data_IF_771872445562
#
_entry.id   IF_771872445562
#
_cell.length_a   1.000
_cell.length_b   1.000
_cell.length_c   1.000
_cell.angle_alpha   90.00
_cell.angle_beta   90.00
_cell.angle_gamma   90.00
#
_symmetry.space_group_name_H-M   'P 1'
#
loop_
_entity.id
_entity.type
_entity.pdbx_description
1 polymer ?
#
# COMPACT_ATOMS: atom_id res chain seq x y z
N UNK A 1 -6.02 1.55 -23.93
CA UNK A 1 -7.77 1.89 -22.92
C UNK A 1 -7.39 3.28 -22.56
N UNK A 2 -8.14 4.01 -21.44
CA UNK A 2 -8.01 5.13 -20.58
C UNK A 2 -7.44 5.15 -19.81
N UNK A 3 -6.99 6.21 -19.08
CA UNK A 3 -6.37 5.96 -17.41
C UNK A 3 -6.89 6.49 -16.27
N UNK A 4 -7.64 5.84 -15.43
CA UNK A 4 -8.07 6.08 -14.31
C UNK A 4 -7.09 6.63 -13.54
N UNK A 5 -6.73 7.66 -12.55
CA UNK A 5 -6.20 8.05 -11.50
C UNK A 5 -6.79 8.42 -10.69
N UNK A 6 -7.34 7.95 -9.15
CA UNK A 6 -8.10 8.40 -8.17
C UNK A 6 -7.50 8.20 -6.89
N UNK A 7 -7.27 9.39 -5.91
CA UNK A 7 -6.62 8.93 -4.70
C UNK A 7 -8.45 8.53 -3.60
N UNK A 8 -8.07 7.66 -3.33
CA UNK A 8 -8.97 7.07 -2.07
C UNK A 8 -9.17 7.39 -0.68
N UNK A 9 -10.07 7.93 0.40
CA UNK A 9 -10.00 8.26 1.42
C UNK A 9 -11.24 6.80 2.04
N UNK A 10 -10.95 6.43 3.23
CA UNK A 10 -12.14 5.87 3.61
C UNK A 10 -12.21 7.05 4.78
N UNK A 11 -13.48 7.64 5.13
CA UNK A 11 -14.03 8.29 5.63
C UNK A 11 -15.18 8.02 7.14
N UNK A 12 -14.37 8.05 8.18
CA UNK A 12 -15.09 7.82 9.45
C UNK A 12 -16.27 8.17 9.58
N UNK A 13 -17.48 7.53 10.16
CA UNK A 13 -18.82 7.65 9.64
C UNK A 13 -19.32 9.32 10.55
N UNK A 14 -18.89 9.00 11.99
CA UNK A 14 -18.55 10.31 12.49
C UNK A 14 -18.23 11.54 11.84
N UNK A 15 -17.48 11.56 10.66
CA UNK A 15 -16.77 12.49 10.08
C UNK A 15 -17.90 13.19 8.98
N UNK A 16 -18.27 12.64 8.19
CA UNK A 16 -19.29 12.69 7.45
C UNK A 16 -19.75 13.99 7.27
N UNK A 17 -20.25 14.43 7.80
CA UNK A 17 -21.20 16.07 7.74
C UNK A 17 -20.23 17.14 8.27
N UNK A 18 -19.33 16.99 8.76
CA UNK A 18 -18.22 18.26 8.57
C UNK A 18 -17.46 17.88 7.67
N UNK A 19 -17.29 17.12 6.97
CA UNK A 19 -16.62 16.70 5.33
C UNK A 19 -17.33 17.01 4.31
N UNK A 20 -18.84 17.27 4.22
CA UNK A 20 -19.42 17.95 3.68
C UNK A 20 -19.14 19.18 3.45
N UNK A 21 -19.77 19.77 4.54
CA UNK A 21 -19.52 21.08 4.86
C UNK A 21 -18.44 21.96 4.28
N UNK A 22 -17.16 21.49 4.87
CA UNK A 22 -16.06 21.30 4.58
C UNK A 22 -16.10 21.96 2.63
N UNK A 23 -16.78 20.87 1.82
CA UNK A 23 -15.92 20.68 0.25
C UNK A 23 -17.34 21.38 -0.18
N UNK A 24 -18.24 21.95 0.79
CA UNK A 24 -18.45 23.13 0.16
C UNK A 24 -18.70 24.17 0.73
N UNK A 25 -17.32 24.63 1.19
CA UNK A 25 -16.47 25.74 1.14
C UNK A 25 -15.11 26.03 -0.40
N UNK A 26 -15.21 24.63 -0.99
CA UNK A 26 -14.50 25.07 -2.27
C UNK A 26 -14.73 25.53 -3.14
N UNK A 27 -16.13 26.03 -3.33
CA UNK A 27 -16.37 26.73 -4.72
C UNK A 27 -16.54 25.99 -5.76
N UNK A 28 -16.50 24.54 -5.65
CA UNK A 28 -16.44 23.73 -7.25
C UNK A 28 -18.37 23.53 -7.12
N UNK A 29 -18.48 23.17 -8.83
CA UNK A 29 -19.65 23.03 -8.75
C UNK A 29 -20.26 21.77 -7.85
N UNK A 30 -21.09 21.81 -7.79
CA UNK A 30 -21.76 20.57 -6.56
C UNK A 30 -23.25 19.87 -7.16
N UNK A 31 -22.98 18.69 -7.59
CA UNK A 31 -24.09 17.97 -7.91
C UNK A 31 -24.83 17.37 -6.12
N UNK A 32 -25.88 17.48 -5.93
CA UNK A 32 -26.48 15.90 -5.18
C UNK A 32 -26.70 15.08 -5.19
N UNK A 33 -26.54 14.27 -4.30
CA UNK A 33 -26.69 12.60 -3.94
C UNK A 33 -27.29 11.68 -5.05
N UNK A 34 -26.47 10.85 -6.35
CA UNK A 34 -27.34 9.77 -6.66
C UNK A 34 -27.21 8.95 -6.61
N UNK A 35 -28.04 7.77 -6.64
CA UNK A 35 -27.95 6.66 -6.44
C UNK A 35 -27.49 5.76 -7.61
N UNK A 36 -26.16 4.72 -7.13
CA UNK A 36 -25.42 4.41 -8.12
C UNK A 36 -25.76 2.33 -7.89
N UNK A 37 -26.21 2.02 -8.68
CA UNK A 37 -26.57 0.58 -8.57
C UNK A 37 -25.78 -0.31 -9.23
N UNK A 38 -24.62 -1.06 -8.66
CA UNK A 38 -23.28 -1.78 -9.92
C UNK A 38 -23.85 -3.25 -9.20
N UNK A 39 -23.41 -3.97 -9.97
CA UNK A 39 -23.26 -5.55 -10.08
C UNK A 39 -22.07 -6.19 -10.97
N UNK A 40 -21.60 -7.08 -10.09
CA UNK A 40 -19.63 -7.74 -10.33
C UNK A 40 -20.30 -9.02 -10.65
N UNK A 41 -19.65 -9.11 -11.84
CA UNK A 41 -19.51 -10.47 -12.38
C UNK A 41 -18.29 -11.07 -11.91
N UNK A 42 -18.21 -12.43 -12.16
CA UNK A 42 -17.26 -13.56 -11.84
C UNK A 42 -17.52 -14.58 -12.36
N UNK A 43 -16.76 -15.51 -12.28
CA UNK A 43 -16.19 -16.79 -13.14
C UNK A 43 -16.38 -17.78 -11.12
N UNK A 44 -16.81 -18.93 -11.79
CA UNK A 44 -16.91 -19.75 -10.21
C UNK A 44 -15.12 -19.99 -9.79
N UNK A 45 -14.29 -20.21 -10.65
CA UNK A 45 -13.11 -20.30 -10.48
C UNK A 45 -11.94 -18.70 -10.52
N UNK A 46 -12.86 -17.42 -9.90
CA UNK A 46 -12.15 -16.75 -9.87
C UNK A 46 -11.28 -16.04 -10.48
N UNK A 47 -11.03 -16.25 -12.06
CA UNK A 47 -10.56 -15.91 -13.14
C UNK A 47 -10.27 -14.23 -13.07
N UNK A 48 -11.43 -13.74 -12.95
CA UNK A 48 -11.02 -12.11 -13.44
C UNK A 48 -10.47 -11.47 -11.99
N UNK A 49 -10.44 -11.99 -10.48
CA UNK A 49 -9.51 -11.51 -9.65
C UNK A 49 -8.17 -12.40 -9.83
N UNK A 50 -7.77 -13.10 -9.91
CA UNK A 50 -6.75 -13.66 -10.41
C UNK A 50 -5.69 -12.93 -11.36
N UNK A 51 -6.85 -12.26 -12.39
CA UNK A 51 -5.76 -10.92 -13.09
C UNK A 51 -5.85 -9.37 -12.46
N UNK A 52 -6.03 -9.61 -11.07
CA UNK A 52 -6.66 -8.08 -10.40
C UNK A 52 -7.57 -7.41 -11.45
N UNK A 53 -8.61 -7.79 -12.33
CA UNK A 53 -9.60 -7.26 -13.03
C UNK A 53 -11.44 -7.63 -12.09
N UNK A 54 -11.91 -6.74 -12.83
CA UNK A 54 -13.19 -6.20 -12.29
C UNK A 54 -14.29 -5.80 -13.31
N UNK A 55 -15.23 -7.02 -13.67
CA UNK A 55 -16.41 -6.37 -14.55
C UNK A 55 -17.51 -6.03 -13.66
N UNK A 56 -18.01 -4.88 -14.34
CA UNK A 56 -19.18 -4.74 -13.58
C UNK A 56 -20.29 -4.04 -14.88
N UNK A 57 -21.51 -3.89 -14.50
CA UNK A 57 -22.67 -3.12 -15.48
C UNK A 57 -22.81 -2.35 -13.78
N UNK A 58 -23.04 -0.54 -14.03
CA UNK A 58 -23.58 0.41 -13.38
C UNK A 58 -25.06 0.66 -14.32
N UNK A 59 -26.11 0.88 -12.89
CA UNK A 59 -26.91 1.68 -13.27
C UNK A 59 -27.62 2.94 -12.55
N UNK A 60 -27.56 4.03 -13.50
CA UNK A 60 -28.05 5.03 -12.70
C UNK A 60 -29.10 5.79 -13.15
N UNK A 61 -30.27 5.39 -12.37
CA UNK A 61 -31.69 6.37 -13.43
C UNK A 61 -32.15 5.68 -14.34
N UNK A 62 -31.65 4.40 -14.70
CA UNK A 62 -32.22 3.61 -15.74
C UNK A 62 -31.43 3.07 -16.92
N UNK A 63 -30.08 4.44 -16.80
CA UNK A 63 -28.95 4.51 -17.73
C UNK A 63 -27.99 3.28 -17.19
N UNK A 64 -27.31 2.54 -18.33
CA UNK A 64 -26.52 1.43 -17.82
C UNK A 64 -25.42 1.22 -18.22
N UNK A 65 -24.19 1.23 -17.84
CA UNK A 65 -22.75 1.22 -18.27
C UNK A 65 -21.91 0.02 -17.72
N UNK A 66 -21.08 -0.63 -18.67
CA UNK A 66 -20.61 -1.91 -18.23
C UNK A 66 -19.10 -1.11 -18.23
N UNK A 67 -18.58 -1.24 -17.62
CA UNK A 67 -17.04 -0.83 -16.99
C UNK A 67 -16.16 -2.53 -16.61
N UNK A 68 -15.26 -2.30 -17.25
CA UNK A 68 -13.92 -3.05 -17.21
C UNK A 68 -12.82 -2.23 -16.83
N UNK A 69 -12.43 -2.99 -15.51
CA UNK A 69 -10.75 -2.27 -14.94
C UNK A 69 -9.99 -2.92 -14.65
N UNK A 70 -8.73 -3.43 -15.52
CA UNK A 70 -7.67 -3.89 -15.75
C UNK A 70 -6.55 -3.86 -14.41
N UNK A 71 -5.91 -4.96 -14.11
CA UNK A 71 -4.58 -4.54 -13.03
C UNK A 71 -4.17 -3.45 -13.56
N UNK A 72 -3.49 -2.69 -12.62
CA UNK A 72 -3.07 -1.11 -12.11
C UNK A 72 -2.08 -1.65 -10.72
N UNK A 73 -1.63 -0.03 -10.66
CA UNK A 73 -0.68 0.54 -9.87
C UNK A 73 -1.39 0.55 -8.45
N UNK A 74 -1.70 0.62 -7.08
CA UNK A 74 -1.78 1.46 -5.98
C UNK A 74 -0.97 1.75 -4.75
N UNK A 75 -0.82 2.87 -4.79
CA UNK A 75 0.35 3.35 -3.63
C UNK A 75 -0.21 4.30 -2.92
N UNK A 76 -0.58 3.72 -1.50
CA UNK A 76 -1.18 4.51 -0.40
C UNK A 76 -2.53 4.23 -0.66
N UNK A 77 -3.23 5.22 -0.79
CA UNK A 77 -4.69 5.32 -1.20
C UNK A 77 -4.65 6.09 -2.91
N UNK A 78 -3.67 6.07 -3.79
CA UNK A 78 -3.72 6.58 -4.71
C UNK A 78 -4.13 5.63 -6.12
N UNK A 79 -5.18 5.15 -6.44
CA UNK A 79 -5.26 4.07 -7.17
C UNK A 79 -4.71 4.41 -9.17
N UNK A 80 -4.33 3.80 -9.55
CA UNK A 80 -4.02 4.20 -11.20
C UNK A 80 -3.71 2.80 -12.05
N UNK A 81 -5.65 2.51 -12.43
CA UNK A 81 -6.03 1.36 -13.47
C UNK A 81 -6.25 2.26 -14.55
N UNK A 82 -5.64 1.17 -15.81
CA UNK A 82 -6.62 1.20 -16.64
C UNK A 82 -8.00 0.53 -16.81
N UNK A 83 -8.81 1.38 -17.92
CA UNK A 83 -10.52 1.04 -17.90
C UNK A 83 -10.76 1.46 -18.80
N UNK A 84 -11.88 0.64 -19.42
CA UNK A 84 -12.55 0.89 -20.52
C UNK A 84 -14.48 0.85 -20.26
N UNK A 85 -15.21 2.03 -20.56
CA UNK A 85 -16.73 1.76 -20.52
C UNK A 85 -17.40 2.12 -21.19
N UNK A 86 -18.19 1.06 -21.73
CA UNK A 86 -18.97 1.08 -22.75
C UNK A 86 -20.64 1.13 -22.44
N UNK A 87 -21.26 2.33 -23.05
CA UNK A 87 -22.50 2.69 -22.70
C UNK A 87 -23.53 1.46 -23.09
N UNK A 88 -24.81 0.88 -22.38
CA UNK A 88 -25.27 -0.01 -22.61
C UNK A 88 -27.01 -0.27 -22.66
N UNK A 89 -27.88 -0.20 -23.21
CA UNK A 89 -29.44 -0.50 -23.88
C UNK A 89 -29.87 -0.54 -22.90
N UNK A 90 -29.39 -1.90 -22.31
CA UNK A 90 -30.01 -2.28 -20.63
C UNK A 90 -29.07 -3.14 -19.86
N UNK A 91 -29.16 -4.09 -18.66
CA UNK A 91 -28.22 -4.30 -18.11
C UNK A 91 -27.85 -5.44 -18.36
N UNK A 92 -27.54 -5.84 -19.75
CA UNK A 92 -26.93 -7.11 -20.25
C UNK A 92 -25.12 -7.08 -20.35
N UNK A 93 -24.29 -8.26 -20.09
CA UNK A 93 -22.99 -7.71 -20.37
C UNK A 93 -22.88 -7.91 -21.85
N UNK A 94 -21.74 -7.02 -22.93
CA UNK A 94 -21.83 -7.33 -24.08
C UNK A 94 -19.93 -7.36 -24.40
N UNK A 95 -19.62 -8.67 -23.91
CA UNK A 95 -17.91 -8.75 -23.65
C UNK A 95 -17.26 -8.35 -24.99
N UNK A 96 -17.90 -8.07 -25.92
CA UNK A 96 -17.45 -8.51 -27.68
C UNK A 96 -16.62 -6.44 -27.55
N UNK A 97 -17.35 -5.25 -26.93
CA UNK A 97 -17.36 -4.15 -27.00
C UNK A 97 -16.32 -4.08 -26.65
N UNK A 98 -15.68 -4.73 -25.78
CA UNK A 98 -14.29 -4.79 -24.98
C UNK A 98 -13.43 -5.20 -25.58
N UNK A 99 -12.51 -3.79 -25.92
CA UNK A 99 -11.00 -3.94 -26.76
C UNK A 99 -9.88 -5.38 -26.53
N UNK A 100 -9.81 -5.86 -27.05
CA UNK A 100 -8.29 -6.98 -27.20
C UNK A 100 -7.70 -6.86 -25.78
N UNK A 101 -7.22 -5.51 -25.88
CA UNK A 101 -5.85 -5.42 -24.85
C UNK A 101 -6.30 -5.61 -23.26
N UNK A 102 -7.73 -5.56 -23.21
CA UNK A 102 -8.50 -5.93 -22.17
C UNK A 102 -8.03 -7.69 -21.31
N UNK A 103 -7.95 -8.26 -22.66
CA UNK A 103 -7.25 -9.81 -22.36
C UNK A 103 -6.01 -9.90 -22.16
N UNK A 104 -5.27 -10.91 -20.96
CA UNK A 104 -4.20 -11.67 -20.63
C UNK A 104 -3.38 -11.85 -22.35
N UNK A 105 -4.42 -12.92 -22.95
CA UNK A 105 -4.03 -13.18 -23.85
C UNK A 105 -4.20 -12.35 -25.48
N UNK A 106 -4.76 -11.59 -25.28
CA UNK A 106 -5.24 -10.75 -26.95
C UNK A 106 -6.52 -10.92 -26.93
N UNK A 107 -7.23 -11.82 -26.25
CA UNK A 107 -8.31 -12.94 -26.63
C UNK A 107 -9.76 -12.44 -25.49
N UNK A 108 -10.72 -12.50 -25.87
CA UNK A 108 -11.75 -12.82 -25.11
C UNK A 108 -11.89 -14.64 -24.39
N UNK A 109 -11.84 -15.03 -23.33
CA UNK A 109 -11.65 -16.43 -23.58
C UNK A 109 -13.43 -16.82 -23.62
N UNK A 110 -13.43 -18.47 -25.18
CA UNK A 110 -14.72 -18.27 -25.25
C UNK A 110 -16.06 -18.52 -24.30
N UNK A 111 -15.55 -19.35 -23.22
CA UNK A 111 -16.50 -19.82 -22.15
C UNK A 111 -16.96 -18.30 -21.42
N UNK A 112 -16.01 -17.53 -21.37
CA UNK A 112 -16.67 -16.44 -19.76
C UNK A 112 -17.75 -15.99 -19.94
N UNK A 113 -18.35 -15.64 -21.55
CA UNK A 113 -19.74 -15.27 -21.09
C UNK A 113 -20.44 -15.66 -20.54
N UNK A 114 -20.93 -17.11 -21.09
CA UNK A 114 -21.68 -18.58 -20.78
C UNK A 114 -21.37 -18.99 -18.77
N UNK A 115 -20.32 -18.06 -18.64
CA UNK A 115 -19.95 -18.79 -16.85
C UNK A 115 -19.77 -17.13 -15.91
N UNK A 116 -19.33 -16.67 -16.55
CA UNK A 116 -20.08 -15.40 -15.30
C UNK A 116 -21.09 -15.52 -14.51
N UNK A 117 -21.23 -14.84 -13.28
CA UNK A 117 -22.28 -14.65 -12.68
C UNK A 117 -22.43 -13.62 -12.28
N UNK A 118 -23.69 -12.68 -11.30
CA UNK A 118 -23.17 -11.96 -10.76
C UNK A 118 -22.81 -12.49 -8.80
N UNK A 119 -21.76 -12.52 -8.80
CA UNK A 119 -20.91 -12.39 -7.57
C UNK A 119 -21.24 -11.37 -6.32
N UNK A 120 -21.48 -10.25 -6.61
CA UNK A 120 -21.83 -8.95 -5.67
C UNK A 120 -22.17 -7.87 -6.06
N UNK A 121 -22.93 -6.93 -5.51
CA UNK A 121 -22.75 -5.68 -5.96
C UNK A 121 -22.46 -4.62 -4.58
N UNK A 122 -22.65 -3.54 -5.09
CA UNK A 122 -22.34 -2.02 -4.65
C UNK A 122 -23.56 -0.93 -4.95
N UNK A 123 -24.34 -0.81 -3.80
CA UNK A 123 -25.24 0.12 -3.94
C UNK A 123 -25.14 1.27 -2.62
N UNK A 124 -25.00 2.50 -3.36
CA UNK A 124 -24.64 3.60 -2.49
C UNK A 124 -25.09 4.66 -3.65
N UNK A 125 -24.86 6.04 -2.32
CA UNK A 125 -25.43 7.52 -3.16
C UNK A 125 -24.01 7.86 -3.29
N UNK A 126 -23.90 8.39 -4.48
CA UNK A 126 -22.10 9.29 -4.53
C UNK A 126 -23.27 10.86 -4.77
N UNK A 127 -22.36 11.85 -4.19
CA UNK A 127 -22.18 13.34 -3.71
C UNK A 127 -20.77 14.04 -4.41
N UNK A 128 -21.61 14.64 -6.08
CA UNK A 128 -19.67 15.09 -6.36
C UNK A 128 -19.91 16.84 -6.39
N UNK A 129 -18.87 17.21 -6.23
CA UNK A 129 -17.99 18.60 -6.63
C UNK A 129 -17.15 18.45 -7.32
N UNK A 130 -17.13 19.22 -8.57
CA UNK A 130 -16.09 19.39 -9.86
C UNK A 130 -15.49 20.27 -9.62
N UNK A 131 -14.10 20.44 -9.08
CA UNK A 131 -13.02 21.84 -8.86
C UNK A 131 -12.02 22.11 -9.89
N UNK A 132 -11.50 22.82 -9.99
CA UNK A 132 -10.06 23.21 -10.58
C UNK A 132 -8.81 23.55 -9.91
N UNK A 133 -8.21 22.82 -9.76
CA UNK A 133 -6.74 23.00 -9.16
C UNK A 133 -5.59 23.33 -10.15
N UNK A 134 -4.78 24.08 -9.82
CA UNK A 134 -3.82 24.75 -10.95
C UNK A 134 -3.88 24.23 -12.32
N UNK A 135 -4.93 24.48 -12.66
CA UNK A 135 -5.41 24.03 -13.89
C UNK A 135 -6.04 22.67 -14.26
N UNK A 136 -6.16 21.91 -13.13
CA UNK A 136 -6.08 20.69 -13.15
C UNK A 136 -7.76 20.36 -13.03
N UNK A 137 -8.02 19.39 -13.40
CA UNK A 137 -9.88 19.08 -13.41
C UNK A 137 -10.13 17.59 -12.45
N UNK A 138 -10.38 18.27 -11.28
CA UNK A 138 -10.64 16.74 -9.96
C UNK A 138 -11.98 17.06 -9.62
N UNK A 139 -12.83 15.40 -9.70
CA UNK A 139 -13.73 14.64 -9.31
C UNK A 139 -13.41 15.13 -7.79
N UNK A 140 -14.16 15.38 -6.85
CA UNK A 140 -14.65 14.79 -5.42
C UNK A 140 -15.88 13.96 -5.42
N UNK A 141 -15.80 13.04 -5.19
CA UNK A 141 -17.20 11.84 -4.65
C UNK A 141 -17.04 11.69 -3.40
N UNK A 142 -17.78 11.74 -2.57
CA UNK A 142 -18.17 11.21 -1.45
C UNK A 142 -19.36 9.81 -1.43
N UNK A 143 -19.30 8.49 -1.03
CA UNK A 143 -19.61 7.83 -1.55
C UNK A 143 -20.47 7.23 0.20
N UNK A 144 -21.66 6.93 0.14
CA UNK A 144 -22.28 6.46 1.14
C UNK A 144 -23.32 4.65 0.72
N UNK A 145 -23.02 4.06 1.11
CA UNK A 145 -23.80 2.76 1.24
C UNK A 145 -23.23 1.45 1.53
N UNK A 146 -23.38 0.43 0.70
CA UNK A 146 -23.13 -0.81 1.00
C UNK A 146 -22.42 -1.42 -0.13
N UNK A 147 -21.07 -2.47 0.37
CA UNK A 147 -20.58 -3.60 -0.68
C UNK A 147 -21.50 -4.73 0.16
N UNK A 148 -22.02 -5.42 -1.06
CA UNK A 148 -22.84 -7.07 -0.85
C UNK A 148 -22.36 -8.50 -0.94
N UNK A 149 -22.07 -9.58 -0.63
CA UNK A 149 -22.39 -10.60 -1.31
C UNK A 149 -23.01 -11.65 -0.85
N UNK A 150 -24.18 -12.11 -1.63
CA UNK A 150 -25.40 -12.82 -0.66
C UNK A 150 -25.56 -12.37 1.00
N UNK A 151 -25.20 -12.81 1.80
CA UNK A 151 -25.70 -12.42 3.32
C UNK A 151 -24.31 -11.98 3.79
N UNK A 152 -23.34 -11.68 3.17
CA UNK A 152 -22.57 -10.91 4.03
C UNK A 152 -22.12 -9.52 3.28
N UNK A 153 -22.62 -8.26 4.15
CA UNK A 153 -22.03 -6.99 3.65
C UNK A 153 -21.31 -6.06 4.60
N UNK A 154 -20.66 -4.86 4.01
CA UNK A 154 -19.94 -4.05 4.74
C UNK A 154 -20.26 -2.58 4.22
N UNK A 155 -20.03 -1.57 4.87
CA UNK A 155 -20.44 -0.22 4.69
C UNK A 155 -19.65 0.50 3.81
N UNK A 156 -20.02 1.32 2.51
CA UNK A 156 -19.35 2.53 2.04
C UNK A 156 -19.15 3.64 2.85
N UNK A 157 -18.42 4.28 3.10
CA UNK A 157 -18.40 5.82 3.26
C UNK A 157 -16.56 6.19 3.21
N UNK A 158 -16.49 6.57 1.80
CA UNK A 158 -15.69 7.36 1.16
C UNK A 158 -15.26 8.11 0.86
N UNK A 159 -14.31 8.93 0.09
CA UNK A 159 -14.08 9.99 -0.23
C UNK A 159 -13.34 9.74 -1.17
N UNK A 160 -13.52 10.07 -3.10
CA UNK A 160 -12.75 9.78 -3.91
C UNK A 160 -12.00 11.34 -4.70
N UNK A 161 -10.82 11.24 -4.89
CA UNK A 161 -10.20 12.47 -5.65
C UNK A 161 -10.11 11.84 -7.17
N UNK A 162 -10.95 12.23 -8.21
CA UNK A 162 -10.22 10.93 -9.20
C UNK A 162 -9.49 12.63 -10.17
N UNK A 163 -8.79 12.86 -11.35
CA UNK A 163 -8.19 13.20 -11.83
C UNK A 163 -8.85 13.48 -13.52
N UNK A 164 -9.71 14.20 -13.90
CA UNK A 164 -10.05 13.94 -14.91
C UNK A 164 -9.72 14.53 -16.11
N UNK A 165 -8.75 15.61 -15.96
CA UNK A 165 -7.28 16.01 -16.84
C UNK A 165 -6.08 16.89 -15.87
N UNK A 166 -5.19 16.77 -16.28
CA UNK A 166 -4.61 17.91 -15.76
C UNK A 166 -3.08 16.93 -14.75
N UNK A 167 -2.57 17.38 -13.89
CA UNK A 167 -1.71 16.73 -12.97
C UNK A 167 -2.02 16.21 -11.82
N UNK A 168 -1.51 14.99 -11.79
CA UNK A 168 -1.74 14.25 -10.50
C UNK A 168 -0.79 15.21 -9.06
N UNK A 169 0.12 15.79 -9.00
CA UNK A 169 0.38 16.72 -7.96
C UNK A 169 -0.81 17.73 -7.54
N UNK A 170 -1.42 17.84 -8.39
CA UNK A 170 -3.21 18.72 -7.77
C UNK A 170 -3.45 17.90 -6.88
N UNK A 171 -4.09 16.57 -7.32
CA UNK A 171 -4.79 15.63 -6.75
C UNK A 171 -4.05 15.57 -5.38
N UNK A 172 -2.98 15.35 -5.06
CA UNK A 172 -2.24 15.58 -3.89
C UNK A 172 -2.17 17.06 -3.29
N UNK A 173 -1.95 18.07 -3.90
CA UNK A 173 -2.15 19.03 -3.56
C UNK A 173 -3.83 18.95 -2.85
N UNK A 174 -4.98 18.82 -3.01
CA UNK A 174 -5.78 18.74 -2.96
C UNK A 174 -6.32 18.23 -1.21
N UNK A 175 -5.16 16.94 -1.45
CA UNK A 175 -5.36 16.15 -0.66
C UNK A 175 -5.09 16.90 1.03
N UNK A 176 -4.31 17.22 0.95
CA UNK A 176 -3.05 17.93 1.84
C UNK A 176 -4.16 19.07 2.43
N UNK A 177 -5.45 19.97 1.91
CA UNK A 177 -5.65 20.59 2.43
C UNK A 177 -6.77 19.87 3.42
N UNK A 178 -7.25 18.50 2.57
CA UNK A 178 -8.42 18.05 3.28
C UNK A 178 -8.18 17.10 4.20
N UNK A 179 -6.83 16.16 4.85
CA UNK A 179 -6.06 15.54 5.70
C UNK A 179 -5.84 16.75 6.88
N UNK A 180 -6.28 18.18 7.15
CA UNK A 180 -5.76 18.74 8.05
C UNK A 180 -7.06 18.77 9.30
N UNK A 181 -8.18 18.16 8.73
CA UNK A 181 -9.14 17.93 9.69
C UNK A 181 -9.01 16.25 9.78
N UNK A 182 -9.81 15.76 10.69
CA UNK A 182 -9.61 14.08 11.68
C UNK A 182 -10.36 13.82 10.41
N UNK A 183 -10.83 12.27 10.55
CA UNK A 183 -11.75 11.54 9.95
C UNK A 183 -12.01 10.82 8.48
N UNK A 184 -10.33 11.38 8.20
CA UNK A 184 -9.54 10.34 6.56
C UNK A 184 -8.45 9.75 6.70
N UNK A 185 -8.42 8.66 5.94
CA UNK A 185 -7.14 7.90 6.31
C UNK A 185 -7.47 7.02 4.82
N UNK A 186 -6.22 7.04 3.95
CA UNK A 186 -5.78 6.38 3.02
C UNK A 186 -6.43 5.06 2.57
N UNK A 187 -7.14 4.39 1.68
CA UNK A 187 -7.59 3.45 1.25
C UNK A 187 -7.11 2.56 0.22
N UNK A 188 -6.73 1.80 0.36
CA UNK A 188 -5.97 0.39 -0.44
C UNK A 188 -7.17 -0.57 -1.32
N UNK A 189 -8.21 -0.30 -0.58
CA UNK A 189 -9.27 -1.37 -1.00
C UNK A 189 -10.15 -1.31 -2.03
N UNK A 190 -10.09 -1.61 -3.11
CA UNK A 190 -11.49 -0.86 -4.24
C UNK A 190 -12.45 -1.55 -3.77
N UNK A 191 -13.36 -0.95 -3.97
CA UNK A 191 -14.96 -1.37 -3.71
C UNK A 191 -15.21 -3.12 -3.94
N UNK A 192 -14.61 -3.43 -5.41
CA UNK A 192 -14.73 -4.74 -6.03
C UNK A 192 -13.61 -5.23 -4.72
N UNK A 193 -12.64 -5.53 -4.37
CA UNK A 193 -11.69 -6.09 -3.36
C UNK A 193 -11.94 -6.57 -1.97
N UNK A 194 -13.04 -5.36 -1.58
CA UNK A 194 -14.00 -5.67 -0.59
C UNK A 194 -15.44 -6.50 -0.70
N UNK A 195 -16.04 -6.40 -2.22
CA UNK A 195 -17.00 -7.27 -2.52
C UNK A 195 -16.50 -9.10 -2.52
N UNK A 196 -15.05 -9.21 -3.53
CA UNK A 196 -14.41 -9.83 -3.77
C UNK A 196 -14.62 -10.78 -2.49
N UNK A 197 -13.90 -10.21 -1.33
CA UNK A 197 -13.18 -11.16 -0.17
C UNK A 197 -14.81 -11.43 1.10
N UNK A 198 -16.19 -10.18 0.57
CA UNK A 198 -16.99 -10.85 1.28
C UNK A 198 -17.94 -11.83 0.59
N UNK A 199 -17.80 -12.28 -0.72
CA UNK A 199 -17.96 -13.27 -1.67
C UNK A 199 -17.02 -14.82 -1.12
N UNK A 200 -16.51 -14.94 -0.29
CA UNK A 200 -15.78 -15.60 0.17
C UNK A 200 -15.71 -15.68 1.86
N UNK A 201 -17.05 -15.74 2.33
CA UNK A 201 -17.58 -15.69 3.29
C UNK A 201 -16.78 -14.65 4.68
N UNK A 202 -16.44 -13.54 4.14
CA UNK A 202 -15.89 -12.67 4.60
C UNK A 202 -14.89 -13.05 6.05
N UNK A 203 -13.70 -13.70 5.25
CA UNK A 203 -12.98 -14.53 6.53
C UNK A 203 -11.85 -13.45 7.17
N UNK A 204 -11.39 -13.41 8.06
CA UNK A 204 -10.94 -12.84 8.72
C UNK A 204 -9.30 -12.49 7.71
N UNK A 205 -8.93 -11.26 8.35
CA UNK A 205 -7.51 -11.10 7.03
C UNK A 205 -6.47 -11.43 8.59
N UNK A 206 -5.89 -12.34 7.71
CA UNK A 206 -4.42 -12.33 8.60
C UNK A 206 -3.12 -11.19 8.71
N UNK A 207 -2.02 -11.36 9.84
CA UNK A 207 -1.01 -10.27 9.70
C UNK A 207 -0.54 -11.10 8.63
N UNK A 208 0.19 -9.86 7.76
CA UNK A 208 1.44 -10.51 6.74
C UNK A 208 2.94 -10.02 6.97
N UNK A 209 3.38 -11.04 7.79
CA UNK A 209 5.19 -10.66 8.17
C UNK A 209 6.05 -10.19 6.91
N UNK A 210 6.57 -9.14 6.81
CA UNK A 210 7.10 -8.78 5.56
C UNK A 210 8.33 -10.06 5.50
N UNK A 211 8.13 -10.38 3.95
CA UNK A 211 9.22 -11.22 3.43
C UNK A 211 10.43 -10.53 2.63
N UNK A 212 11.30 -11.20 2.67
CA UNK A 212 12.35 -10.72 1.34
C UNK A 212 11.43 -9.88 -0.37
N UNK A 213 12.09 -8.80 -0.34
CA UNK A 213 11.85 -7.81 -1.24
C UNK A 213 12.49 -8.63 -2.95
N UNK A 214 11.73 -8.77 -3.64
CA UNK A 214 12.46 -8.96 -4.95
C UNK A 214 11.95 -8.33 -5.81
N UNK A 215 13.06 -7.94 -6.72
CA UNK A 215 13.43 -6.97 -7.24
C UNK A 215 14.11 -7.47 -8.86
N UNK A 216 12.91 -6.70 -9.98
CA UNK A 216 13.39 -7.12 -10.97
C UNK A 216 14.97 -7.36 -11.66
N UNK A 217 15.40 -8.26 -12.23
CA UNK A 217 16.34 -8.58 -12.88
C UNK A 217 16.90 -7.64 -13.65
N UNK A 218 18.49 -7.00 -13.65
CA UNK A 218 18.87 -5.61 -13.74
C UNK A 218 18.39 -3.79 -13.47
N UNK A 219 17.49 -4.45 -12.34
CA UNK A 219 16.88 -3.06 -11.80
C UNK A 219 17.99 -2.04 -11.05
N UNK A 220 17.53 -1.03 -11.47
CA UNK A 220 19.15 0.39 -10.88
C UNK A 220 18.63 0.60 -9.39
N UNK A 221 19.41 1.13 -8.44
CA UNK A 221 18.87 1.69 -7.65
C UNK A 221 18.04 2.20 -7.16
N UNK A 222 17.63 2.80 -8.25
CA UNK A 222 16.31 4.01 -8.45
C UNK A 222 15.02 2.93 -7.80
N UNK A 223 15.23 2.34 -9.16
CA UNK A 223 13.69 0.93 -8.73
C UNK A 223 13.82 0.20 -7.74
N UNK A 224 14.97 -0.43 -7.00
CA UNK A 224 15.26 -0.43 -5.85
C UNK A 224 14.56 0.42 -4.53
N UNK A 225 14.82 1.44 -4.57
CA UNK A 225 14.50 2.31 -3.50
C UNK A 225 12.78 2.59 -3.92
N UNK A 226 12.24 2.74 -5.24
CA UNK A 226 10.57 2.68 -5.11
C UNK A 226 9.99 1.65 -4.96
N UNK A 227 10.79 0.60 -4.88
CA UNK A 227 9.44 -1.12 -4.46
C UNK A 227 10.61 -1.14 -3.15
N UNK A 228 11.00 -0.67 -2.72
CA UNK A 228 11.20 -0.69 -1.19
C UNK A 228 10.32 0.33 -0.08
N UNK A 229 10.26 1.26 -0.77
CA UNK A 229 9.16 2.24 -0.18
C UNK A 229 7.76 2.13 -0.49
N UNK A 230 7.11 1.32 -1.49
CA UNK A 230 5.98 0.86 -1.93
C UNK A 230 6.06 -0.81 -0.83
N UNK A 231 6.64 -1.61 -1.01
CA UNK A 231 6.68 -2.08 0.18
C UNK A 231 6.09 -1.86 1.38
N UNK A 232 6.89 -0.87 2.07
CA UNK A 232 6.59 -0.54 3.13
C UNK A 232 5.59 0.33 3.24
N UNK A 233 4.76 0.97 2.67
CA UNK A 233 3.60 1.85 2.64
C UNK A 233 2.16 0.90 2.31
N UNK A 234 2.79 -0.14 1.59
CA UNK A 234 1.83 -1.52 1.27
C UNK A 234 1.45 -2.22 2.55
N UNK A 235 2.40 -2.59 3.19
CA UNK A 235 2.67 -3.00 4.65
C UNK A 235 1.74 -1.83 5.87
N UNK A 236 2.18 -1.07 5.40
CA UNK A 236 1.41 -0.23 6.44
C UNK A 236 -0.08 -0.16 6.39
N UNK A 237 -0.51 0.22 5.13
CA UNK A 237 -1.37 0.14 4.56
C UNK A 237 -2.63 -1.25 4.73
N UNK A 238 -2.01 -2.49 4.86
CA UNK A 238 -2.62 -3.43 5.07
C UNK A 238 -3.00 -3.44 6.58
N UNK A 239 -1.64 -3.59 7.01
CA UNK A 239 -2.38 -3.81 8.92
C UNK A 239 -2.74 -2.61 9.15
N UNK A 240 -2.57 -1.26 9.06
CA UNK A 240 -3.73 -0.31 9.00
C UNK A 240 -5.50 -0.66 8.95
N UNK A 241 -5.42 -1.25 7.88
CA UNK A 241 -6.83 -1.68 7.86
C UNK A 241 -7.44 -3.16 8.94
N UNK A 242 -6.44 -3.75 8.65
CA UNK A 242 -6.60 -4.59 9.66
C UNK A 242 -6.81 -4.04 11.53
N UNK A 243 -6.22 -2.90 11.79
CA UNK A 243 -6.31 -2.87 12.46
C UNK A 243 -7.23 -2.03 13.09
N UNK A 244 -7.64 -1.06 12.39
CA UNK A 244 -9.00 -0.21 12.31
C UNK A 244 -10.07 -1.11 12.17
N UNK A 245 -10.50 -2.24 11.71
CA UNK A 245 -11.01 -3.73 11.59
C UNK A 245 -11.52 -4.44 13.07
N UNK A 246 -10.33 -4.13 14.02
CA UNK A 246 -10.42 -5.07 15.83
C UNK A 246 -8.78 -5.99 15.77
N UNK A 247 -8.28 -6.26 14.51
CA UNK A 247 -6.82 -6.79 15.31
C UNK A 247 -6.17 -5.86 15.88
N UNK A 248 -5.98 -5.68 16.99
CA UNK A 248 -5.45 -5.37 17.97
C UNK A 248 -3.39 -5.99 17.66
N UNK A 249 -3.21 -6.89 16.78
CA UNK A 249 -2.09 -7.25 17.31
C UNK A 249 -1.51 -6.62 15.81
N UNK A 250 -2.05 -5.98 14.94
CA UNK A 250 -1.37 -5.18 13.93
C UNK A 250 -1.25 -4.22 14.15
N UNK A 251 -1.47 -3.55 15.22
CA UNK A 251 -0.70 -2.28 16.04
C UNK A 251 0.46 -2.30 15.67
N UNK A 252 1.49 -3.45 16.11
CA UNK A 252 2.77 -3.53 15.98
C UNK A 252 3.55 -3.63 14.89
N UNK A 253 2.31 -4.36 13.86
CA UNK A 253 3.17 -4.17 12.42
C UNK A 253 2.87 -2.80 11.84
N UNK A 254 1.93 -2.00 11.93
CA UNK A 254 1.86 -1.06 11.67
C UNK A 254 3.07 -0.06 12.17
N UNK A 255 3.50 0.07 13.43
CA UNK A 255 4.75 0.71 13.93
C UNK A 255 6.21 0.10 13.11
N UNK A 256 5.84 -1.83 12.87
CA UNK A 256 6.93 -1.98 12.19
C UNK A 256 7.11 -1.74 10.53
N UNK A 257 5.83 -0.97 9.67
CA UNK A 257 6.01 -0.69 8.50
C UNK A 257 6.60 0.43 8.73
N UNK A 258 5.90 1.58 9.19
CA UNK A 258 6.72 2.86 9.59
C UNK A 258 8.14 2.45 9.69
N UNK A 259 8.33 2.15 10.82
CA UNK A 259 10.03 1.45 10.84
C UNK A 259 10.50 0.97 9.56
N UNK A 260 10.32 0.56 8.89
CA UNK A 260 10.28 -0.32 7.48
C UNK A 260 11.13 1.12 6.44
N UNK A 261 10.09 1.92 6.59
CA UNK A 261 10.04 3.60 5.72
C UNK A 261 11.63 3.93 6.42
N UNK A 262 11.75 4.35 7.94
CA UNK A 262 12.81 4.58 8.44
C UNK A 262 14.29 4.04 7.55
N UNK A 263 14.28 2.52 7.99
CA UNK A 263 15.23 2.08 7.97
C UNK A 263 15.58 1.93 5.91
N UNK A 264 14.49 1.93 5.28
CA UNK A 264 14.84 2.14 3.83
C UNK A 264 15.48 3.50 3.86
N UNK A 265 14.94 4.67 4.04
CA UNK A 265 15.56 6.17 4.16
C UNK A 265 16.68 6.07 4.90
N UNK A 266 17.69 5.07 6.07
CA UNK A 266 18.59 4.99 6.42
C UNK A 266 19.99 4.25 5.27
N UNK A 267 18.95 3.08 4.73
CA UNK A 267 19.74 2.40 4.06
C UNK A 267 20.54 2.81 2.28
N UNK A 268 19.55 3.86 2.16
CA UNK A 268 19.67 4.48 0.31
C UNK A 268 20.39 5.90 1.30
N UNK A 269 20.22 6.66 2.49
CA UNK A 269 21.06 7.75 3.02
C UNK A 269 22.73 7.85 2.33
N UNK A 270 23.25 7.12 1.93
CA UNK A 270 24.45 7.35 1.26
C UNK A 270 24.40 7.71 -0.29
N UNK A 271 22.99 7.93 -0.76
CA UNK A 271 22.68 8.45 -2.13
C UNK A 271 21.94 9.49 -2.21
N UNK A 272 21.07 9.37 -1.57
CA UNK A 272 19.79 10.13 -0.74
C UNK A 272 20.38 11.18 0.61
N UNK A 273 20.16 12.57 0.18
CA UNK A 273 20.59 12.99 1.53
C UNK A 273 19.73 12.96 2.32
N UNK A 274 19.93 13.26 4.01
CA UNK A 274 18.86 13.16 4.78
C UNK A 274 18.18 14.10 5.23
N UNK A 275 18.78 15.51 4.17
CA UNK A 275 17.62 16.68 4.31
C UNK A 275 16.37 16.67 3.14
N UNK A 276 16.59 15.27 2.06
CA UNK A 276 15.29 15.25 1.09
C UNK A 276 14.07 14.78 2.07
N UNK A 277 14.11 14.03 3.41
CA UNK A 277 13.39 13.66 4.04
C UNK A 277 13.33 14.07 5.16
N UNK A 278 13.54 15.58 5.88
CA UNK A 278 13.20 15.95 7.12
C UNK A 278 11.50 16.14 7.30
N UNK A 279 11.00 16.92 6.48
CA UNK A 279 9.19 17.34 6.72
C UNK A 279 8.83 15.60 7.34
N UNK A 280 9.12 14.46 6.25
CA UNK A 280 8.92 13.78 6.36
C UNK A 280 8.97 12.78 7.23
N UNK A 281 10.45 12.73 7.92
CA UNK A 281 10.72 12.14 9.24
C UNK A 281 9.95 12.30 10.26
N UNK A 282 9.55 13.81 10.62
CA UNK A 282 9.06 14.71 11.76
C UNK A 282 7.79 14.37 11.42
N UNK A 283 7.23 14.23 10.36
CA UNK A 283 5.50 13.58 10.72
C UNK A 283 5.63 11.94 11.09
N UNK A 284 6.20 11.31 10.50
CA UNK A 284 6.64 9.77 11.34
C UNK A 284 6.59 9.75 12.75
N UNK A 285 7.44 10.60 12.92
CA UNK A 285 7.93 10.60 14.73
C UNK A 285 6.40 11.44 15.33
N UNK A 286 5.37 12.49 14.85
CA UNK A 286 4.32 12.35 15.10
C UNK A 286 3.51 11.13 15.27
N UNK A 287 3.50 10.24 13.99
CA UNK A 287 2.75 9.92 13.94
C UNK A 287 2.51 8.49 14.84
N UNK A 288 3.79 8.16 15.13
CA UNK A 288 4.24 7.13 15.89
C UNK A 288 3.90 7.34 17.22
N UNK A 289 4.24 8.41 17.90
CA UNK A 289 3.72 8.84 19.19
C UNK A 289 1.95 8.71 19.49
N UNK A 290 1.81 9.71 18.55
CA UNK A 290 -0.09 9.06 18.29
C UNK A 290 -0.59 7.46 18.42
N UNK A 291 0.05 6.73 17.60
CA UNK A 291 -0.17 5.39 17.74
C UNK A 291 0.58 4.99 19.26
N UNK A 292 1.13 4.99 19.49
CA UNK A 292 2.13 4.31 20.60
C UNK A 292 1.14 4.74 22.46
N UNK A 293 1.05 6.14 21.99
CA UNK A 293 0.11 6.76 22.84
C UNK A 293 -1.84 6.24 23.02
N UNK A 294 -2.43 5.83 21.42
CA UNK A 294 -3.51 5.98 21.37
C UNK A 294 -4.28 4.15 22.51
N UNK A 295 -5.73 5.10 22.60
CA UNK A 295 -6.68 4.06 23.46
C UNK A 295 -7.25 3.42 22.27
N UNK A 296 -7.78 4.06 21.45
CA UNK A 296 -8.30 3.31 20.27
C UNK A 296 -7.92 3.69 18.87
N UNK A 297 -7.90 2.22 18.25
CA UNK A 297 -7.83 2.19 16.53
C UNK A 297 -7.90 3.55 15.62
N UNK A 298 -9.61 3.29 16.14
CA UNK A 298 -10.56 4.57 15.27
C UNK A 298 -9.53 6.32 15.37
N UNK A 299 -9.14 6.29 16.68
CA UNK A 299 -8.91 7.42 17.31
C UNK A 299 -7.20 8.09 16.28
N UNK A 300 -6.57 6.88 16.56
CA UNK A 300 -5.42 6.75 15.92
C UNK A 300 -5.03 7.23 14.58
N UNK A 301 -5.99 5.95 13.68
CA UNK A 301 -5.82 5.99 12.63
C UNK A 301 -6.13 7.27 11.72
N UNK A 302 -7.34 7.91 11.99
CA UNK A 302 -8.27 8.92 11.49
C UNK A 302 -7.36 10.10 12.08
N UNK A 303 -6.15 10.22 12.79
CA UNK A 303 -5.62 11.34 13.39
C UNK A 303 -5.32 12.06 11.93
N UNK A 304 -4.87 13.43 12.31
CA UNK A 304 -4.42 14.21 11.45
C UNK A 304 -2.59 13.55 11.43
N UNK A 305 -2.36 13.69 12.28
CA UNK A 305 -0.66 12.87 12.54
C UNK A 305 -0.62 11.72 11.46
N UNK A 306 -1.84 10.97 11.42
CA UNK A 306 -1.50 9.38 10.62
C UNK A 306 -1.73 10.03 9.51
N UNK A 307 -2.98 10.87 9.28
CA UNK A 307 -3.26 11.20 7.70
C UNK A 307 -1.95 12.10 6.76
N UNK A 308 -1.79 12.64 7.54
CA UNK A 308 -0.41 13.79 6.87
C UNK A 308 0.80 12.97 6.58
N UNK A 309 1.27 12.25 7.73
CA UNK A 309 2.41 11.09 7.53
C UNK A 309 2.39 10.22 6.58
N UNK A 310 1.56 9.55 6.29
CA UNK A 310 0.82 8.81 5.27
C UNK A 310 0.56 9.20 3.69
N UNK A 311 0.35 10.60 3.85
CA UNK A 311 -0.27 11.76 2.53
C UNK A 311 1.57 11.83 2.51
N UNK A 312 2.69 12.66 3.18
CA UNK A 312 3.63 12.79 2.36
C UNK A 312 4.86 12.21 2.41
N UNK A 313 4.25 10.49 2.84
CA UNK A 313 5.07 9.46 2.24
C UNK A 313 4.44 8.94 0.83
N UNK A 314 3.09 8.69 0.62
CA UNK A 314 2.71 8.72 -0.57
C UNK A 314 2.95 9.43 -1.46
N UNK A 315 3.06 11.26 -1.54
CA UNK A 315 3.80 12.12 -1.96
C UNK A 315 4.90 12.24 -2.63
N UNK A 316 5.68 11.54 -1.56
CA UNK A 316 7.35 11.69 -1.76
C UNK A 316 7.72 10.70 -2.70
N UNK A 317 6.78 9.77 -2.62
CA UNK A 317 7.34 8.31 -3.39
C UNK A 317 6.33 8.19 -4.64
N UNK A 318 5.36 9.14 -5.23
CA UNK A 318 4.78 9.38 -6.27
C UNK A 318 5.70 10.60 -6.74
N UNK A 319 5.92 11.21 -6.37
CA UNK A 319 6.36 12.77 -6.62
C UNK A 319 8.12 12.11 -7.06
N UNK A 320 8.81 11.15 -6.89
CA UNK A 320 10.11 11.37 -6.63
C UNK A 320 10.81 12.14 -5.93
N UNK A 321 10.53 12.76 -4.91
CA UNK A 321 10.98 13.88 -4.51
C UNK A 321 12.58 13.69 -3.91
N UNK A 322 13.09 12.45 -4.36
CA UNK A 322 14.80 12.52 -3.83
C UNK A 322 15.51 13.34 -5.02
N UNK A 323 14.73 13.07 -6.39
CA UNK A 323 15.65 13.34 -7.80
C UNK A 323 16.30 14.73 -7.54
N UNK A 324 15.57 16.11 -7.02
CA UNK A 324 15.89 17.22 -7.23
C UNK A 324 17.14 17.26 -6.12
N UNK A 325 17.53 16.38 -5.03
CA UNK A 325 18.54 16.47 -4.00
C UNK A 325 19.61 16.07 -4.83
N UNK A 326 19.52 15.12 -5.86
CA UNK A 326 20.91 14.25 -6.08
C UNK A 326 21.60 15.32 -6.99
N UNK A 327 22.68 14.66 -6.34
CA UNK A 327 24.53 15.52 -7.37
C UNK A 327 24.81 14.47 -8.28
N UNK A 328 25.79 15.15 -9.14
CA UNK A 328 26.03 14.27 -10.41
C UNK A 328 26.28 13.01 -9.62
N UNK A 329 26.88 12.68 -8.43
CA UNK A 329 27.72 11.41 -8.22
C UNK A 329 26.69 10.76 -7.26
N UNK A 330 25.78 11.00 -6.91
CA UNK A 330 24.43 10.30 -6.14
C UNK A 330 23.96 9.70 -7.69
N UNK A 331 23.33 10.16 -8.42
CA UNK A 331 22.76 9.99 -10.34
C UNK A 331 23.89 9.00 -10.28
N UNK A 332 24.76 9.13 -10.80
CA UNK A 332 25.61 8.29 -11.00
C UNK A 332 25.27 6.46 -10.29
N UNK A 333 25.09 6.88 -8.94
CA UNK A 333 24.83 5.40 -8.22
C UNK A 333 23.46 4.93 -8.31
N UNK A 334 22.98 6.10 -8.44
CA UNK A 334 21.82 5.73 -8.14
C UNK A 334 21.28 5.13 -9.68
N UNK A 335 21.81 4.96 -10.21
CA UNK A 335 21.58 4.48 -11.46
C UNK A 335 22.07 3.61 -12.07
N UNK A 336 23.36 2.88 -11.19
CA UNK A 336 23.72 1.75 -11.00
C UNK A 336 23.24 0.54 -10.53
N UNK A 337 23.42 -0.91 -10.88
CA UNK A 337 23.45 -2.06 -10.15
C UNK A 337 22.52 -2.14 -8.66
N UNK A 338 21.13 -2.30 -8.90
CA UNK A 338 21.06 -2.70 -7.42
C UNK A 338 21.49 -3.71 -6.97
N UNK A 339 21.76 -5.08 -7.66
CA UNK A 339 22.17 -6.25 -7.26
C UNK A 339 23.89 -6.24 -6.62
N UNK A 340 24.60 -4.76 -7.49
CA UNK A 340 25.80 -4.28 -6.67
C UNK A 340 25.50 -4.16 -5.25
N UNK A 341 24.66 -3.33 -5.60
CA UNK A 341 24.51 -2.37 -4.22
C UNK A 341 24.10 -2.94 -3.23
N UNK A 342 23.11 -3.90 -3.33
CA UNK A 342 22.90 -4.99 -2.50
C UNK A 342 23.68 -5.82 -1.84
N UNK A 343 24.83 -6.45 -2.26
CA UNK A 343 25.92 -7.54 -2.38
C UNK A 343 27.17 -6.42 -1.14
N UNK A 344 27.01 -5.10 -1.32
CA UNK A 344 28.02 -4.35 -0.69
C UNK A 344 27.15 -4.11 0.62
N UNK A 345 25.81 -3.81 0.66
CA UNK A 345 25.05 -3.26 2.06
C UNK A 345 24.81 -4.65 2.74
N UNK A 346 24.36 -6.28 2.15
CA UNK A 346 24.56 -7.21 2.95
C UNK A 346 25.53 -7.63 3.78
N UNK A 347 26.91 -7.49 3.39
CA UNK A 347 27.87 -7.62 4.03
C UNK A 347 28.13 -6.33 4.85
N UNK A 348 27.79 -5.28 4.72
CA UNK A 348 27.46 -4.26 5.97
C UNK A 348 26.98 -4.01 7.11
N UNK A 349 25.28 -4.86 6.49
CA UNK A 349 24.16 -5.28 7.64
C UNK A 349 24.86 -6.68 9.03
N UNK A 350 25.77 -7.47 8.39
CA UNK A 350 25.90 -8.30 8.17
C UNK A 350 27.37 -8.34 8.96
N UNK A 351 27.95 -7.35 8.92
CA UNK A 351 29.48 -7.05 10.06
C UNK A 351 28.70 -6.31 11.50
N UNK A 352 27.88 -5.79 11.61
CA UNK A 352 26.76 -4.53 12.33
C UNK A 352 26.31 -6.00 13.21
N UNK A 353 25.37 -6.82 12.93
CA UNK A 353 25.16 -8.15 13.52
C UNK A 353 26.13 -8.85 14.27
N UNK A 354 27.59 -9.58 13.14
CA UNK A 354 28.13 -10.13 13.98
C UNK A 354 28.65 -9.07 15.05
N UNK A 355 29.27 -8.03 15.08
CA UNK A 355 29.89 -6.86 15.84
C UNK A 355 28.82 -7.07 17.51
N UNK A 356 28.18 -7.03 17.20
CA UNK A 356 26.68 -7.08 18.45
C UNK A 356 26.21 -8.12 18.87
N UNK A 357 26.01 -9.29 18.39
CA UNK A 357 25.71 -10.48 18.92
C UNK A 357 26.55 -11.67 18.93
N UNK A 358 27.88 -11.74 18.92
CA UNK A 358 28.66 -12.47 18.99
C UNK A 358 28.84 -13.03 19.90
N UNK A 359 28.41 -11.90 21.13
CA UNK A 359 28.46 -12.37 22.55
C UNK A 359 27.30 -12.42 23.38
N UNK A 360 27.09 -13.43 24.03
CA UNK A 360 25.95 -12.73 24.83
C UNK A 360 26.13 -11.37 25.73
N UNK A 361 24.56 -11.00 25.36
CA UNK A 361 24.29 -9.55 25.85
C UNK A 361 23.74 -9.45 27.46
N UNK A 362 23.14 -10.40 28.35
CA UNK A 362 22.65 -10.99 29.48
C UNK A 362 21.14 -9.63 29.32
N UNK A 363 21.10 -9.19 30.03
CA UNK A 363 19.87 -7.98 30.38
C UNK A 363 20.09 -6.92 29.28
N UNK A 364 21.01 -6.53 29.00
CA UNK A 364 20.97 -5.48 27.64
C UNK A 364 20.58 -5.98 26.43
N UNK A 365 20.23 -7.15 26.32
CA UNK A 365 19.40 -7.92 24.71
C UNK A 365 18.49 -6.45 23.86
N UNK A 366 17.51 -5.86 24.80
CA UNK A 366 16.09 -5.00 24.77
C UNK A 366 17.32 -4.01 24.26
N UNK A 367 18.01 -3.27 24.34
CA UNK A 367 18.80 -2.10 24.18
C UNK A 367 19.33 -2.16 22.78
N UNK A 368 19.14 -3.50 22.25
CA UNK A 368 20.00 -3.74 20.63
C UNK A 368 19.04 -3.79 20.01
N UNK A 369 17.85 -3.69 20.44
CA UNK A 369 15.82 -4.26 19.37
C UNK A 369 16.19 -3.17 18.10
N UNK A 370 16.22 -1.66 18.29
CA UNK A 370 16.36 -1.11 17.27
C UNK A 370 17.28 -1.52 16.34
N UNK A 371 18.63 -1.66 16.68
CA UNK A 371 19.69 -2.03 15.69
C UNK A 371 19.63 -3.61 14.81
N UNK A 372 18.87 -4.61 15.38
CA UNK A 372 18.84 -5.99 15.20
C UNK A 372 17.61 -5.22 14.26
N UNK A 373 16.28 -4.77 14.39
CA UNK A 373 14.96 -4.83 13.46
C UNK A 373 15.83 -3.92 12.53
N UNK A 374 16.40 -2.69 12.26
CA UNK A 374 17.06 -1.96 11.37
C UNK A 374 17.95 -3.18 10.36
N UNK A 375 18.55 -3.87 11.04
CA UNK A 375 19.68 -4.70 9.80
C UNK A 375 18.32 -5.80 9.32
N UNK A 376 17.91 -6.50 10.07
CA UNK A 376 16.65 -7.56 9.70
C UNK A 376 16.14 -7.05 8.44
N UNK A 377 15.41 -5.81 8.44
CA UNK A 377 14.36 -4.92 7.46
C UNK A 377 15.38 -4.53 6.76
N UNK A 378 16.89 -3.88 7.09
CA UNK A 378 17.54 -3.75 5.56
C UNK A 378 18.06 -5.06 4.79
N UNK A 379 18.19 -6.56 5.28
CA UNK A 379 18.63 -7.57 4.49
C UNK A 379 17.26 -7.84 3.85
N UNK A 380 15.82 -7.54 4.49
CA UNK A 380 14.90 -8.18 3.47
C UNK A 380 14.78 -7.26 2.13
N UNK A 381 15.15 -5.90 2.35
CA UNK A 381 14.94 -5.51 1.17
C UNK A 381 16.74 -5.67 0.04
N UNK A 382 17.39 -6.36 0.62
CA UNK A 382 18.38 -6.53 0.40
C UNK A 382 18.10 -8.03 -0.55
N UNK A 383 18.01 -9.01 0.07
CA UNK A 383 18.60 -10.19 -0.46
C UNK A 383 17.92 -10.98 -1.44
N UNK A 384 17.05 -10.33 -2.33
CA UNK A 384 15.82 -10.98 -3.33
C UNK A 384 16.76 -11.32 -4.30
N UNK A 385 17.53 -11.54 -4.59
CA UNK A 385 18.72 -11.85 -5.35
C UNK A 385 19.17 -13.16 -5.81
N UNK A 386 18.99 -13.32 -4.51
CA UNK A 386 19.51 -14.80 -4.26
C UNK A 386 17.97 -16.17 -3.75
N UNK A 387 18.67 -17.51 -3.86
CA UNK A 387 17.79 -18.12 -3.78
C UNK A 387 16.93 -18.03 -2.21
N UNK A 388 15.35 -17.94 -2.68
CA UNK A 388 14.75 -17.31 -1.79
C UNK A 388 14.62 -18.32 -0.36
N UNK A 389 14.53 -19.61 -0.17
CA UNK A 389 14.83 -20.64 0.72
C UNK A 389 15.97 -20.27 1.69
N UNK A 390 17.23 -20.36 0.85
CA UNK A 390 17.97 -20.28 1.69
C UNK A 390 18.28 -18.84 2.10
N UNK A 391 17.98 -17.63 1.73
CA UNK A 391 17.91 -15.90 2.34
C UNK A 391 17.00 -16.44 3.06
N UNK A 392 15.89 -16.80 2.80
CA UNK A 392 14.59 -16.76 4.14
C UNK A 392 14.99 -17.19 5.53
N UNK A 393 15.83 -18.87 4.92
CA UNK A 393 15.97 -19.60 6.49
C UNK A 393 17.56 -19.33 7.28
N UNK A 394 18.07 -18.27 6.47
CA UNK A 394 19.41 -16.90 7.16
C UNK A 394 18.64 -16.47 7.95
N UNK A 395 17.63 -15.70 7.67
CA UNK A 395 17.01 -14.53 8.00
C UNK A 395 16.17 -14.72 9.32
N UNK A 396 15.67 -16.34 8.92
CA UNK A 396 14.66 -16.99 10.29
C UNK A 396 15.34 -17.29 11.79
N UNK A 397 16.84 -17.14 11.39
CA UNK A 397 17.73 -17.08 12.89
C UNK A 397 17.45 -15.85 13.64
N UNK A 398 18.16 -14.64 12.70
CA UNK A 398 17.81 -13.11 13.35
C UNK A 398 16.46 -12.78 13.95
N UNK A 399 15.09 -13.34 13.20
CA UNK A 399 13.97 -12.76 13.57
C UNK A 399 13.19 -13.85 14.24
N UNK A 400 13.50 -15.09 14.71
CA UNK A 400 13.89 -15.57 16.38
C UNK A 400 14.16 -14.74 17.22
N UNK A 401 15.85 -14.73 16.93
CA UNK A 401 16.20 -14.04 17.73
C UNK A 401 15.50 -12.43 18.27
N UNK A 402 15.41 -11.84 17.27
CA UNK A 402 14.40 -10.14 17.27
C UNK A 402 13.38 -10.78 18.62
N UNK A 403 12.48 -11.83 17.78
CA UNK A 403 10.77 -12.41 18.64
C UNK A 403 11.35 -12.99 20.02
N UNK A 404 12.24 -13.28 20.51
CA UNK A 404 12.67 -13.90 21.43
C UNK A 404 13.05 -12.99 22.53
N UNK A 405 13.84 -11.76 22.30
CA UNK A 405 14.31 -10.43 23.30
C UNK A 405 13.00 -10.02 23.34
N UNK A 406 12.22 -9.27 22.16
CA UNK A 406 11.20 -8.73 22.58
C UNK A 406 10.24 -9.15 23.65
N UNK A 407 9.79 -10.51 23.84
CA UNK A 407 8.80 -11.57 24.37
C UNK A 407 9.97 -11.75 26.00
N UNK A 408 10.97 -11.98 25.69
CA UNK A 408 11.95 -11.72 27.03
C UNK A 408 11.89 -13.69 26.97
N UNK A 409 12.25 -14.00 25.77
CA UNK A 409 12.38 -15.25 25.92
C UNK A 409 13.83 -16.09 25.98
N UNK A 410 14.54 -16.18 27.10
CA UNK A 410 16.11 -16.25 27.70
C UNK A 410 16.27 -17.61 26.97
N UNK A 411 15.93 -18.63 26.93
CA UNK A 411 16.38 -19.77 26.71
C UNK A 411 16.46 -19.46 24.80
N UNK A 412 15.39 -19.28 24.18
CA UNK A 412 15.11 -19.26 22.53
C UNK A 412 16.51 -18.06 22.22
N UNK A 413 16.53 -16.59 22.73
CA UNK A 413 17.39 -15.72 22.78
C UNK A 413 18.82 -16.61 22.65
N UNK A 414 19.46 -17.26 23.76
CA UNK A 414 20.79 -17.98 23.17
C UNK A 414 20.52 -19.12 21.79
N UNK A 415 19.57 -19.65 22.18
CA UNK A 415 19.40 -20.66 21.08
C UNK A 415 19.78 -19.78 19.46
N UNK A 416 18.90 -18.59 19.46
CA UNK A 416 18.94 -18.04 18.22
C UNK A 416 20.13 -17.44 17.69
N UNK A 417 20.84 -17.03 18.93
CA UNK A 417 22.19 -16.28 18.84
C UNK A 417 23.16 -16.94 18.29
N UNK A 418 22.99 -18.39 18.66
CA UNK A 418 24.13 -19.19 18.69
C UNK A 418 23.82 -19.36 16.77
N UNK A 419 22.61 -20.14 16.61
CA UNK A 419 21.91 -20.66 15.27
C UNK A 419 22.74 -19.19 14.36
N UNK A 420 22.51 -18.39 14.58
CA UNK A 420 22.79 -16.97 13.89
C UNK A 420 24.00 -16.67 13.76
N UNK A 421 24.90 -16.89 14.48
CA UNK A 421 26.63 -16.88 14.77
C UNK A 421 27.44 -17.81 13.66
N UNK A 422 26.39 -18.92 13.33
CA UNK A 422 26.99 -20.38 13.00
C UNK A 422 26.42 -20.10 11.64
N UNK A 423 25.53 -19.26 11.54
CA UNK A 423 25.63 -19.47 9.74
C UNK A 423 26.71 -18.66 8.91
N UNK A 424 26.33 -19.42 7.64
CA UNK A 424 27.52 -18.68 6.70
C UNK A 424 26.99 -17.76 5.76
N UNK A 425 27.50 -16.46 4.98
CA UNK A 425 26.62 -15.73 4.37
C UNK A 425 26.41 -16.58 3.08
N UNK A 426 24.87 -16.08 2.76
CA UNK A 426 24.48 -16.41 1.66
C UNK A 426 24.78 -15.65 -0.34
N UNK A 427 25.28 -14.70 0.28
CA UNK A 427 25.71 -13.74 -0.92
C UNK A 427 26.83 -13.52 -1.12
N UNK A 428 27.11 -13.24 -2.76
CA UNK A 428 29.01 -12.71 -3.02
C UNK A 428 29.58 -11.84 -2.22
N UNK A 429 30.21 -12.27 -1.52
CA UNK A 429 30.99 -11.19 -0.65
C UNK A 429 32.75 -11.44 -1.36
N UNK A 430 33.55 -10.56 -0.81
CA UNK A 430 35.29 -10.65 -0.99
C UNK A 430 35.91 -11.71 -0.77
N UNK A 431 34.80 -12.54 -0.16
CA UNK A 431 36.16 -13.71 1.29
C UNK A 431 35.51 -15.00 0.11
N UNK A 432 34.64 -14.67 -1.00
CA UNK A 432 34.32 -15.99 -2.27
C UNK A 432 34.67 -15.83 -3.28
N UNK A 433 36.06 -15.42 -4.07
CA UNK A 433 36.79 -15.76 -4.90
C UNK A 433 36.52 -17.27 -5.44
#
# INVERSE_FOLDING_TARGET
MAQEIELKFIVNHSAVAALRDHLNTLGGEHHDPVQLLNIYYETPDNWLRGHDMGLRIRGENGRYEMTMKVAGRVTGGLHQRPEYNVALSEPTLDLAQLPTEVWPNGELPADLASRVQPLFSTDFYREKWLVEVDGSQIEIALDQGEVKAGEFAEPICELELELLSGDMRAVLKLANQLVSQTGLRQGSLSKAARGYHLAQGNPAREIKPTTILHVAAKADVEQGLEVALELALAQWQYHEELWVRGNDAAKEQVLAAIGLVRHTLMLFGGIVPRKASTHLRDLLTQCEATIASAVSAVTAVYSTETAMAKLALTEWLVSKAWQPFLDAKAQSKMSDSFKRFADIHLSRHAAELKSVFCQPLGDRYRDQLPRLTRDIDSILLLAGYYDPVVAQAWLENWQGLRHAIATGQRIEIEHFRNEANNQEPFWLHSGKR
#
